data_IF_420148720521
#
_entry.id   IF_420148720521
#
_cell.length_a   1.000
_cell.length_b   1.000
_cell.length_c   1.000
_cell.angle_alpha   90.00
_cell.angle_beta   90.00
_cell.angle_gamma   90.00
#
_symmetry.space_group_name_H-M   'P 1'
#
loop_
_entity.id
_entity.type
_entity.pdbx_description
1 polymer ?
#
# COMPACT_ATOMS: atom_id res chain seq x y z
N UNK A 1 28.46 9.17 -3.14
CA UNK A 1 26.82 9.21 -3.30
C UNK A 1 26.67 7.59 -2.20
N UNK A 2 26.99 7.74 -0.59
CA UNK A 2 26.88 6.41 -0.16
C UNK A 2 26.43 6.83 0.71
N UNK A 3 25.27 7.33 0.84
CA UNK A 3 24.24 7.60 1.94
C UNK A 3 22.69 8.21 1.21
N UNK A 4 22.43 7.57 0.14
CA UNK A 4 21.14 7.59 -0.24
C UNK A 4 20.06 6.85 0.27
N UNK A 5 18.48 7.13 0.35
CA UNK A 5 17.68 6.90 0.72
C UNK A 5 16.60 6.42 -0.47
N UNK A 6 16.09 5.16 -0.79
CA UNK A 6 15.50 4.64 -2.27
C UNK A 6 14.23 4.62 -1.92
N UNK A 7 13.82 4.17 -2.94
CA UNK A 7 12.23 3.96 -3.07
C UNK A 7 11.64 2.79 -2.30
N UNK A 8 11.18 2.41 -0.95
CA UNK A 8 10.76 1.22 -0.79
C UNK A 8 10.62 -0.35 -1.88
N UNK A 9 11.14 -1.06 -1.91
CA UNK A 9 10.21 -2.08 -2.49
C UNK A 9 8.89 -2.27 -2.14
N UNK A 10 7.98 -2.96 -3.24
CA UNK A 10 6.73 -3.13 -2.53
C UNK A 10 5.81 -4.26 -3.79
N UNK A 11 5.31 -4.95 -2.54
CA UNK A 11 4.37 -6.17 -3.70
C UNK A 11 3.01 -5.85 -3.12
N UNK A 12 1.92 -6.28 -4.08
CA UNK A 12 0.79 -6.19 -4.16
C UNK A 12 -0.14 -6.90 -4.59
N UNK A 13 -0.66 -8.17 -4.44
CA UNK A 13 -1.82 -8.82 -4.55
C UNK A 13 -3.60 -8.35 -4.50
N UNK A 14 -3.78 -8.71 -5.78
CA UNK A 14 -5.68 -8.10 -5.59
C UNK A 14 -6.47 -9.01 -5.73
N UNK A 15 -7.64 -9.12 -5.66
CA UNK A 15 -8.74 -10.27 -5.35
C UNK A 15 -9.70 -9.34 -5.93
N UNK A 16 -10.49 -9.31 -6.78
CA UNK A 16 -11.79 -8.61 -7.01
C UNK A 16 -12.89 -9.47 -8.13
N UNK A 17 -13.97 -8.77 -8.27
CA UNK A 17 -14.58 -8.54 -9.22
C UNK A 17 -15.60 -7.59 -9.69
N UNK A 18 -16.22 -7.54 -10.67
CA UNK A 18 -17.22 -6.46 -10.99
C UNK A 18 -18.94 -7.34 -11.27
N UNK A 19 -19.56 -6.81 -10.74
CA UNK A 19 -21.39 -7.12 -10.97
C UNK A 19 -21.21 -6.90 -12.79
N UNK A 20 -22.78 -7.69 -12.64
CA UNK A 20 -23.52 -7.64 -14.33
C UNK A 20 -23.95 -6.64 -14.90
N UNK A 21 -23.66 -5.23 -14.32
CA UNK A 21 -23.65 -3.45 -14.76
C UNK A 21 -22.53 -2.72 -14.38
N UNK A 22 -21.54 -4.29 -14.33
CA UNK A 22 -19.80 -2.99 -14.60
C UNK A 22 -19.39 -2.78 -13.05
N UNK A 23 -20.38 -2.45 -11.51
CA UNK A 23 -19.81 -1.27 -10.82
C UNK A 23 -19.25 -3.14 -10.51
N UNK A 24 -17.94 -2.29 -9.17
CA UNK A 24 -16.82 -2.82 -8.65
C UNK A 24 -17.54 -3.22 -7.48
N UNK A 25 -17.68 -5.31 -7.40
CA UNK A 25 -18.73 -5.23 -6.59
C UNK A 25 -17.81 -6.05 -5.12
N UNK A 26 -16.64 -6.24 -5.40
CA UNK A 26 -15.43 -6.57 -4.08
C UNK A 26 -13.97 -5.94 -4.87
N UNK A 27 -13.35 -5.67 -3.67
CA UNK A 27 -12.03 -4.97 -4.18
C UNK A 27 -11.10 -5.26 -3.00
N UNK A 28 -10.45 -6.46 -3.20
CA UNK A 28 -9.31 -6.84 -2.04
C UNK A 28 -7.67 -6.63 -2.53
N UNK A 29 -7.26 -5.88 -1.73
CA UNK A 29 -5.93 -5.99 -1.89
C UNK A 29 -4.79 -5.92 -0.40
N UNK A 30 -3.71 -6.66 -0.86
CA UNK A 30 -2.68 -6.94 0.53
C UNK A 30 -1.96 -6.25 -0.29
N UNK A 31 -1.08 -5.37 0.22
CA UNK A 31 0.17 -5.05 0.40
C UNK A 31 1.44 -5.28 1.22
N UNK A 32 2.33 -5.42 0.58
CA UNK A 32 3.44 -6.01 1.43
C UNK A 32 4.20 -4.70 1.40
N UNK A 33 4.66 -3.70 1.90
CA UNK A 33 5.89 -2.22 1.86
C UNK A 33 6.91 -2.37 2.80
N UNK A 34 8.08 -1.69 2.24
CA UNK A 34 9.03 -1.38 3.28
C UNK A 34 8.28 0.00 3.95
N UNK A 35 8.87 0.42 4.93
CA UNK A 35 8.10 1.73 5.80
C UNK A 35 9.10 2.92 5.35
N UNK A 36 7.93 4.10 4.94
CA UNK A 36 8.83 4.96 4.46
C UNK A 36 9.63 5.95 5.53
N UNK A 37 9.18 6.03 6.78
CA UNK A 37 9.96 6.96 8.01
C UNK A 37 11.24 6.17 7.83
N UNK A 38 12.33 6.46 8.02
CA UNK A 38 13.53 5.77 8.09
C UNK A 38 13.71 5.40 10.31
N UNK A 39 12.51 5.97 10.92
CA UNK A 39 12.73 5.70 11.93
C UNK A 39 11.38 5.06 12.54
N UNK A 40 10.55 4.61 11.70
CA UNK A 40 9.82 3.52 12.16
C UNK A 40 8.69 4.65 13.24
N UNK A 41 8.55 5.58 12.50
CA UNK A 41 7.48 6.82 13.24
C UNK A 41 5.79 6.46 13.56
N UNK A 42 5.92 5.19 14.05
CA UNK A 42 4.20 4.63 14.47
C UNK A 42 5.08 4.03 15.80
N UNK A 43 6.38 4.05 16.06
CA UNK A 43 6.23 3.32 17.74
C UNK A 43 7.71 4.03 18.52
N UNK A 44 7.34 5.26 19.02
CA UNK A 44 7.47 5.71 20.01
C UNK A 44 7.31 5.38 20.93
N UNK A 45 7.93 4.44 21.99
CA UNK A 45 8.62 3.79 22.87
C UNK A 45 6.57 3.18 23.83
N UNK A 46 6.10 2.21 22.85
CA UNK A 46 4.87 1.16 23.70
C UNK A 46 5.73 -0.36 24.12
N UNK A 47 6.27 -0.21 25.42
CA UNK A 47 6.49 -2.03 25.55
C UNK A 47 5.42 -2.42 25.98
N UNK A 48 4.42 -2.91 24.79
CA UNK A 48 2.94 -3.45 24.79
C UNK A 48 3.08 -3.97 23.16
N UNK A 49 2.75 -5.52 23.09
CA UNK A 49 2.35 -5.77 21.94
C UNK A 49 1.27 -5.55 21.06
N UNK A 50 1.13 -4.97 21.12
CA UNK A 50 0.14 -3.73 20.31
C UNK A 50 0.06 -4.13 18.91
N UNK A 51 -0.78 -4.57 18.10
CA UNK A 51 -0.75 -4.62 16.89
C UNK A 51 0.20 -2.83 15.97
N UNK A 52 1.20 -2.93 15.50
CA UNK A 52 1.71 -1.52 15.34
C UNK A 52 0.49 -0.88 13.86
N UNK A 53 0.29 0.28 14.01
CA UNK A 53 -0.43 0.87 13.18
C UNK A 53 0.19 1.58 12.25
N UNK A 54 -0.47 0.63 10.56
CA UNK A 54 0.80 1.30 9.25
C UNK A 54 0.88 2.54 9.42
N UNK A 55 2.07 2.68 8.79
CA UNK A 55 2.63 4.09 8.45
C UNK A 55 1.72 4.54 7.44
N UNK A 56 1.20 5.79 7.97
CA UNK A 56 0.07 6.48 7.32
C UNK A 56 0.57 6.92 5.72
N UNK A 57 2.06 7.02 5.63
CA UNK A 57 2.60 7.50 4.43
C UNK A 57 3.04 5.97 3.44
N UNK A 58 2.84 5.31 4.09
CA UNK A 58 2.80 3.53 3.09
C UNK A 58 1.95 3.40 2.66
N UNK A 59 0.49 3.63 3.80
CA UNK A 59 -0.55 3.56 2.75
C UNK A 59 -1.46 4.41 1.97
N UNK A 60 -0.97 5.53 1.94
CA UNK A 60 -1.32 7.02 1.28
C UNK A 60 -1.57 6.63 -0.48
N UNK A 61 -2.68 6.55 -1.30
CA UNK A 61 -3.06 6.26 -2.10
C UNK A 61 -3.48 4.75 -2.39
N UNK A 62 -3.44 3.98 -1.47
CA UNK A 62 -3.98 2.94 -1.27
C UNK A 62 -5.79 3.01 -0.69
N UNK A 63 -5.64 4.21 0.51
CA UNK A 63 -6.89 4.03 1.37
C UNK A 63 -7.90 5.30 1.11
N UNK A 64 -7.06 5.85 0.31
CA UNK A 64 -7.98 7.04 -0.49
C UNK A 64 -8.55 7.13 -1.75
N UNK A 65 -8.36 6.26 -2.46
CA UNK A 65 -9.01 5.83 -3.67
C UNK A 65 -10.64 6.52 -4.24
N UNK A 66 -10.14 7.18 -5.43
CA UNK A 66 -11.12 8.02 -5.46
C UNK A 66 -12.79 7.08 -6.06
N UNK A 67 -12.62 5.82 -6.19
CA UNK A 67 -13.65 4.99 -6.61
C UNK A 67 -14.81 4.66 -5.71
N UNK A 68 -15.95 4.40 -5.69
CA UNK A 68 -16.98 3.71 -5.29
C UNK A 68 -16.42 1.90 -5.35
N UNK A 69 -17.02 1.39 -4.12
CA UNK A 69 -16.46 0.03 -3.84
C UNK A 69 -17.72 -0.68 -3.02
N UNK A 70 -18.33 -1.16 -2.93
CA UNK A 70 -19.17 -1.57 -2.02
C UNK A 70 -19.02 -2.25 -0.92
N UNK A 71 -17.53 -3.56 -1.66
CA UNK A 71 -16.71 -4.43 -0.31
C UNK A 71 -15.51 -3.85 -0.24
N UNK A 72 -14.75 -3.19 -0.04
CA UNK A 72 -13.56 -3.10 0.23
C UNK A 72 -12.73 -3.43 1.31
N UNK A 73 -11.88 -4.12 1.34
CA UNK A 73 -10.55 -4.68 1.87
C UNK A 73 -9.04 -4.37 1.97
N UNK A 74 -8.70 -3.75 2.17
CA UNK A 74 -7.30 -3.40 2.22
C UNK A 74 -6.34 -3.40 3.24
N UNK A 75 -4.91 -5.32 3.10
CA UNK A 75 -4.48 -5.53 4.29
C UNK A 75 -3.52 -4.75 3.87
N UNK A 76 -2.31 -4.23 4.92
CA UNK A 76 -0.80 -3.61 4.64
C UNK A 76 -0.01 -4.62 5.48
N UNK A 77 0.81 -4.98 5.27
CA UNK A 77 2.09 -5.71 5.53
C UNK A 77 3.46 -5.49 5.54
N UNK A 78 4.47 -5.30 6.76
CA UNK A 78 5.82 -4.70 6.62
C UNK A 78 6.71 -6.45 6.02
N UNK A 79 7.56 -6.23 5.26
CA UNK A 79 8.53 -7.23 5.07
C UNK A 79 9.52 -7.38 6.41
N UNK A 80 9.74 -8.55 6.62
CA UNK A 80 10.42 -9.24 7.57
C UNK A 80 11.92 -8.31 7.47
N UNK A 81 12.43 -8.38 8.48
CA UNK A 81 14.15 -7.90 8.56
C UNK A 81 14.82 -7.77 7.81
N UNK A 82 14.88 -8.50 6.74
CA UNK A 82 15.81 -8.99 5.62
C UNK A 82 16.07 -7.88 4.63
N UNK A 83 15.19 -6.91 4.30
CA UNK A 83 15.43 -5.97 3.68
C UNK A 83 16.27 -5.01 4.16
N UNK A 84 17.98 -5.03 3.91
CA UNK A 84 18.18 -4.04 4.47
C UNK A 84 18.68 -2.80 3.36
N UNK A 85 17.85 -1.94 1.92
CA UNK A 85 18.29 -1.02 1.76
C UNK A 85 17.70 0.14 2.36
N UNK A 86 17.98 0.69 2.82
CA UNK A 86 17.19 2.44 3.72
C UNK A 86 16.76 3.03 2.60
N UNK A 87 15.18 2.84 3.27
CA UNK A 87 14.30 3.56 2.69
C UNK A 87 13.57 4.78 2.87
N UNK A 88 12.75 5.76 2.35
CA UNK A 88 12.78 7.13 2.22
C UNK A 88 11.98 7.84 1.47
N UNK A 89 11.67 9.19 1.75
CA UNK A 89 10.65 9.89 0.94
C UNK A 89 10.98 9.98 -0.35
N UNK A 90 10.38 9.40 -1.92
CA UNK A 90 10.48 9.97 -2.68
C UNK A 90 9.18 10.75 -3.09
N UNK A 91 9.70 11.12 -4.35
CA UNK A 91 8.30 12.70 -4.82
C UNK A 91 6.89 11.35 -5.04
N UNK A 92 6.02 12.36 -4.47
CA UNK A 92 5.10 11.83 -3.94
C UNK A 92 4.90 10.60 -3.25
N UNK A 93 5.80 10.41 -2.37
CA UNK A 93 5.91 9.83 -0.99
C UNK A 93 5.22 8.29 -1.10
N UNK A 94 4.38 7.85 -0.44
CA UNK A 94 3.42 6.50 -0.87
C UNK A 94 2.17 6.05 -1.74
N UNK A 95 1.92 7.54 -2.57
CA UNK A 95 1.17 7.39 -4.02
C UNK A 95 2.29 6.84 -5.09
N UNK A 96 3.36 7.21 -4.88
CA UNK A 96 4.66 7.38 -6.04
C UNK A 96 4.55 5.37 -6.53
N UNK A 97 3.59 4.42 -5.68
CA UNK A 97 3.63 3.09 -6.41
C UNK A 97 1.77 2.50 -5.37
N UNK A 98 1.63 3.20 -4.59
CA UNK A 98 0.36 2.97 -4.19
C UNK A 98 -0.47 3.42 -5.03
N UNK A 99 -0.67 4.57 -5.82
CA UNK A 99 -1.26 4.59 -6.67
C UNK A 99 -1.47 4.12 -8.44
N UNK A 100 -0.05 3.81 -8.77
CA UNK A 100 0.04 2.92 -9.64
C UNK A 100 -0.82 1.66 -9.22
N UNK A 101 -0.88 0.93 -8.29
CA UNK A 101 -0.93 -0.29 -8.20
C UNK A 101 -2.33 0.08 -7.68
N UNK A 102 -3.23 0.62 -7.50
CA UNK A 102 -4.69 0.89 -7.58
C UNK A 102 -5.37 1.20 -9.16
N UNK A 103 -4.72 2.41 -9.87
CA UNK A 103 -5.23 2.56 -11.05
C UNK A 103 -5.03 1.31 -11.61
N UNK A 104 -3.23 0.86 -11.95
CA UNK A 104 -3.86 -0.39 -12.93
C UNK A 104 -4.62 -1.67 -12.10
N UNK A 105 -5.10 -1.77 -11.44
CA UNK A 105 -6.17 -2.82 -11.05
C UNK A 105 -7.46 -2.16 -11.15
N UNK A 106 -8.07 -1.09 -10.89
CA UNK A 106 -9.02 -1.12 -11.66
C UNK A 106 -9.15 -1.14 -13.46
N UNK A 107 -7.90 -0.67 -13.85
CA UNK A 107 -7.86 -0.81 -15.42
C UNK A 107 -7.82 -2.97 -15.74
N UNK A 108 -7.43 -3.32 -14.95
CA UNK A 108 -8.02 -5.06 -14.75
C UNK A 108 -9.39 -5.46 -14.70
N UNK A 109 -10.24 -4.58 -13.56
CA UNK A 109 -11.28 -4.44 -13.99
C UNK A 109 -12.07 -4.15 -15.06
N UNK A 110 -11.65 -2.92 -15.32
CA UNK A 110 -12.52 -2.56 -16.82
C UNK A 110 -12.34 -3.08 -18.36
N UNK A 111 -10.87 -4.07 -18.37
CA UNK A 111 -10.80 -4.37 -19.47
C UNK A 111 -11.76 -6.14 -19.66
N UNK A 112 -12.54 -6.55 -19.10
CA UNK A 112 -13.20 -7.75 -19.34
C UNK A 112 -14.89 -7.04 -19.40
N UNK A 113 -14.76 -5.85 -19.11
CA UNK A 113 -16.77 -5.65 -19.17
C UNK A 113 -16.74 -4.84 -20.34
#
# INVERSE_FOLDING_TARGET
MRHDLYRPAAYAKFEGGVDADGNIAAYRLRAVAQPLSPTGSGSRGGRGGGAQRPDRNAVDGLVSMPYEVSNLLIDYGRPGPQVLTPTGYWRSVGPSHNSWITYRVIDEFAYPA
#
